data_IF_597244040625
#
_entry.id   IF_597244040625
#
_cell.length_a   1.000
_cell.length_b   1.000
_cell.length_c   1.000
_cell.angle_alpha   90.00
_cell.angle_beta   90.00
_cell.angle_gamma   90.00
#
_symmetry.space_group_name_H-M   'P 1'
#
loop_
_entity.id
_entity.type
_entity.pdbx_description
1 polymer ?
#
# COMPACT_ATOMS: atom_id res chain seq x y z
N UNK A 1 27.32 7.81 24.25
CA UNK A 1 27.09 8.36 22.97
C UNK A 1 28.52 9.47 22.67
N UNK A 2 29.06 10.01 21.86
CA UNK A 2 30.15 10.78 22.31
C UNK A 2 29.82 12.13 21.86
N UNK A 3 30.58 13.12 22.51
CA UNK A 3 29.91 14.58 22.43
C UNK A 3 29.97 15.21 20.85
N UNK A 4 30.84 14.87 20.16
CA UNK A 4 30.68 15.28 18.60
C UNK A 4 28.97 14.87 18.42
N UNK A 5 28.71 13.31 18.41
CA UNK A 5 27.37 13.19 18.45
C UNK A 5 26.22 13.60 19.37
N UNK A 6 26.42 14.32 20.28
CA UNK A 6 25.33 15.11 20.94
C UNK A 6 25.22 16.37 20.58
N UNK A 7 26.25 16.80 20.36
CA UNK A 7 26.35 18.00 19.45
C UNK A 7 24.83 18.45 17.97
N UNK A 8 25.53 17.06 17.07
CA UNK A 8 24.83 16.70 15.83
C UNK A 8 23.31 16.54 16.07
N UNK A 9 23.17 15.75 17.37
CA UNK A 9 21.91 15.08 17.61
C UNK A 9 21.12 16.55 18.28
N UNK A 10 21.62 17.15 18.80
CA UNK A 10 20.79 18.28 19.69
C UNK A 10 21.03 19.76 18.28
N UNK A 11 21.46 19.49 17.53
CA UNK A 11 21.26 20.48 16.52
C UNK A 11 20.04 19.72 15.58
N UNK A 12 20.01 18.47 15.30
CA UNK A 12 19.02 17.69 14.72
C UNK A 12 17.81 18.03 15.37
N UNK A 13 17.54 18.11 16.35
CA UNK A 13 16.14 18.00 17.06
C UNK A 13 16.02 19.01 17.21
N UNK A 14 17.02 20.42 17.63
CA UNK A 14 16.66 21.73 17.15
C UNK A 14 16.17 22.31 16.05
N UNK A 15 16.71 21.74 15.02
CA UNK A 15 16.11 21.85 13.58
C UNK A 15 14.71 21.12 13.25
N UNK A 16 14.07 19.87 13.71
CA UNK A 16 13.05 19.54 13.82
C UNK A 16 11.91 20.43 14.80
N UNK A 17 12.31 21.20 15.73
CA UNK A 17 11.79 21.67 16.86
C UNK A 17 11.25 23.23 16.27
N UNK A 18 12.26 23.84 15.12
CA UNK A 18 11.97 25.17 15.01
C UNK A 18 10.85 24.91 13.43
N UNK A 19 11.15 23.45 12.58
CA UNK A 19 10.25 23.54 11.59
C UNK A 19 8.67 23.43 12.45
N UNK A 20 8.47 22.32 13.06
CA UNK A 20 7.43 22.41 13.42
C UNK A 20 6.65 23.38 14.66
N UNK A 21 8.04 24.30 14.75
CA UNK A 21 7.24 25.71 15.84
C UNK A 21 7.38 24.94 17.23
N UNK A 22 8.01 24.26 17.68
CA UNK A 22 7.51 24.29 18.88
C UNK A 22 8.86 24.09 20.16
N UNK A 23 9.12 23.94 21.09
CA UNK A 23 10.19 24.52 22.14
C UNK A 23 11.33 23.48 22.00
N UNK A 24 10.42 22.11 22.16
CA UNK A 24 11.29 20.89 22.39
C UNK A 24 10.32 19.61 21.75
N UNK A 25 11.46 19.27 20.42
CA UNK A 25 10.71 17.55 19.77
C UNK A 25 11.43 16.40 20.48
N UNK A 26 11.74 16.56 21.65
CA UNK A 26 12.24 15.09 22.41
C UNK A 26 10.69 14.68 23.87
N UNK A 27 9.88 16.47 23.63
CA UNK A 27 8.90 15.93 24.19
C UNK A 27 7.52 15.30 23.24
N UNK A 28 6.29 14.96 23.34
CA UNK A 28 5.32 14.41 22.79
C UNK A 28 4.79 15.89 21.83
N UNK A 29 4.78 16.28 20.80
CA UNK A 29 4.09 17.26 20.40
C UNK A 29 3.14 16.67 19.47
N UNK A 30 1.91 17.47 18.73
CA UNK A 30 0.99 17.52 17.95
C UNK A 30 1.71 18.28 16.98
N UNK A 31 1.70 17.15 15.64
CA UNK A 31 2.21 17.82 14.22
C UNK A 31 0.85 19.21 13.71
N UNK A 32 1.22 19.94 13.38
CA UNK A 32 0.27 21.09 12.54
C UNK A 32 -0.12 20.23 11.32
N UNK A 33 -1.49 20.96 10.69
CA UNK A 33 -1.60 20.42 9.46
C UNK A 33 -1.12 20.93 8.33
N UNK A 34 -0.57 21.78 8.23
CA UNK A 34 1.09 21.78 7.28
C UNK A 34 2.09 21.07 7.95
N UNK A 35 2.14 20.79 8.86
CA UNK A 35 3.55 19.91 8.93
C UNK A 35 3.11 18.71 8.62
N UNK A 36 1.94 18.25 8.61
CA UNK A 36 1.11 16.91 8.72
C UNK A 36 1.39 17.25 6.67
N UNK A 37 0.79 17.98 5.88
CA UNK A 37 0.88 18.15 4.68
C UNK A 37 2.23 18.05 3.89
N UNK A 38 3.42 18.27 4.44
CA UNK A 38 4.44 18.85 4.49
C UNK A 38 5.11 16.97 4.13
N UNK A 39 4.60 16.28 5.91
CA UNK A 39 4.97 15.05 5.84
C UNK A 39 4.28 14.02 4.60
N UNK A 40 3.08 14.57 4.23
CA UNK A 40 2.49 13.85 2.92
C UNK A 40 3.43 14.00 1.69
N UNK A 41 4.17 14.91 1.19
CA UNK A 41 4.55 15.30 0.71
C UNK A 41 5.75 14.78 0.40
N UNK A 42 6.44 14.72 1.18
CA UNK A 42 7.97 14.15 1.80
C UNK A 42 7.74 12.70 0.88
N UNK A 43 6.48 11.78 1.62
CA UNK A 43 6.65 11.01 1.46
C UNK A 43 6.02 10.10 0.15
N UNK A 44 5.26 11.15 -0.73
CA UNK A 44 5.22 11.05 -2.27
C UNK A 44 5.95 11.56 -3.15
N UNK A 45 7.06 12.02 -2.63
CA UNK A 45 8.62 12.17 -3.49
C UNK A 45 9.79 11.14 -3.03
N UNK A 46 9.50 10.13 -1.70
CA UNK A 46 10.42 9.58 -1.66
C UNK A 46 10.14 7.72 -1.89
N UNK A 47 8.91 7.40 -1.95
CA UNK A 47 8.41 6.18 -2.41
C UNK A 47 7.57 6.18 -3.35
N UNK A 48 8.21 5.54 -4.40
CA UNK A 48 6.90 5.35 -5.47
C UNK A 48 5.82 4.71 -5.69
N UNK A 49 4.88 3.79 -5.16
CA UNK A 49 3.95 3.62 -4.54
C UNK A 49 3.32 4.47 -3.94
N UNK A 50 3.67 4.82 -2.59
CA UNK A 50 2.88 5.61 -1.79
C UNK A 50 2.71 7.11 -3.43
N UNK A 51 3.42 7.64 -3.83
CA UNK A 51 3.45 8.59 -4.77
C UNK A 51 2.39 8.50 -5.88
N UNK A 52 1.79 7.10 -5.85
CA UNK A 52 0.37 7.13 -6.98
C UNK A 52 -0.58 6.65 -6.54
N UNK A 53 -0.99 6.49 -5.67
CA UNK A 53 -1.73 6.29 -4.50
C UNK A 53 -2.14 6.85 -3.87
N UNK A 54 -3.67 7.51 -3.43
CA UNK A 54 -4.40 8.53 -2.64
C UNK A 54 -3.79 8.45 -0.96
N UNK A 55 -2.88 9.50 -0.47
CA UNK A 55 -2.95 9.71 0.76
C UNK A 55 -3.52 11.48 1.36
N UNK A 56 -4.92 10.97 1.89
CA UNK A 56 -5.21 12.02 2.40
C UNK A 56 -5.82 12.34 3.96
N UNK A 57 -5.79 13.60 4.20
CA UNK A 57 -6.35 13.45 5.48
C UNK A 57 -7.95 14.04 5.59
N UNK A 58 -8.39 13.74 6.53
CA UNK A 58 -10.08 13.34 6.73
C UNK A 58 -10.13 13.87 8.27
N UNK A 59 -11.32 15.04 8.42
CA UNK A 59 -11.83 15.85 9.88
C UNK A 59 -11.91 14.83 10.71
N UNK A 60 -12.95 13.31 10.03
CA UNK A 60 -13.72 12.78 10.61
C UNK A 60 -13.04 11.46 11.14
N UNK A 61 -13.08 10.84 12.10
CA UNK A 61 -12.81 9.43 12.49
C UNK A 61 -13.16 8.42 12.04
N UNK A 62 -14.25 8.31 11.46
CA UNK A 62 -15.20 7.50 11.19
C UNK A 62 -16.08 8.17 10.03
N UNK A 63 -16.03 7.47 8.70
CA UNK A 63 -17.14 7.99 7.73
C UNK A 63 -16.60 7.12 6.71
N UNK A 64 -17.53 7.85 5.93
CA UNK A 64 -17.63 6.88 4.43
C UNK A 64 -16.47 7.62 3.24
N UNK A 65 -15.91 6.56 2.48
CA UNK A 65 -14.84 6.70 1.44
C UNK A 65 -15.27 8.31 0.47
N UNK A 66 -14.72 9.45 0.44
CA UNK A 66 -14.90 10.47 -0.39
C UNK A 66 -15.01 10.04 -1.55
N UNK A 67 -14.93 9.30 -2.04
CA UNK A 67 -15.65 9.06 -3.71
C UNK A 67 -15.11 9.52 -4.94
N UNK A 68 -13.32 9.45 -4.57
CA UNK A 68 -12.69 9.84 -5.45
C UNK A 68 -12.72 9.60 -7.37
N UNK A 69 -13.02 8.02 -7.00
CA UNK A 69 -13.64 8.12 -8.67
C UNK A 69 -14.79 8.12 -9.33
N UNK A 70 -14.90 8.42 -10.69
CA UNK A 70 -15.86 8.55 -11.27
C UNK A 70 -16.23 7.63 -12.14
N UNK A 71 -17.59 7.08 -12.35
CA UNK A 71 -18.25 5.85 -13.09
C UNK A 71 -19.23 5.82 -13.87
N UNK A 72 -19.43 5.14 -14.70
CA UNK A 72 -20.84 5.10 -15.76
C UNK A 72 -21.08 6.27 -16.60
N UNK A 73 -21.89 6.06 -17.16
CA UNK A 73 -22.61 7.54 -18.46
C UNK A 73 -23.73 8.36 -18.13
N UNK A 74 -23.33 9.21 -17.67
CA UNK A 74 -24.08 10.31 -16.88
C UNK A 74 -25.19 11.13 -18.25
N UNK A 75 -24.22 10.94 -19.80
CA UNK A 75 -24.64 11.55 -20.92
C UNK A 75 -26.33 11.04 -21.04
N UNK A 76 -27.08 11.97 -21.22
CA UNK A 76 -28.54 11.84 -21.19
C UNK A 76 -29.35 12.52 -22.05
N UNK A 77 -30.31 12.73 -22.72
CA UNK A 77 -31.44 13.37 -23.29
C UNK A 77 -32.56 13.19 -23.04
N UNK A 78 -33.50 14.43 -22.73
CA UNK A 78 -34.15 14.36 -21.59
C UNK A 78 -35.23 15.61 -22.62
N UNK A 79 -36.31 15.12 -23.40
CA UNK A 79 -36.99 16.42 -24.11
C UNK A 79 -37.94 17.14 -23.32
N UNK A 80 -37.38 18.56 -23.03
CA UNK A 80 -38.45 19.23 -21.82
C UNK A 80 -39.07 20.33 -22.59
N UNK A 81 -39.58 20.39 -23.95
CA UNK A 81 -40.46 21.01 -24.25
C UNK A 81 -42.11 20.64 -23.90
N UNK A 82 -42.29 19.96 -23.07
CA UNK A 82 -43.57 19.39 -22.70
C UNK A 82 -43.15 19.04 -21.05
N UNK A 83 -44.23 18.20 -20.46
CA UNK A 83 -44.04 17.63 -18.95
C UNK A 83 -42.49 16.26 -18.79
N UNK A 84 -41.26 16.73 -19.41
CA UNK A 84 -40.13 16.26 -19.41
C UNK A 84 -39.36 16.71 -18.56
N UNK A 85 -38.94 16.20 -17.46
CA UNK A 85 -37.87 16.56 -16.68
C UNK A 85 -36.34 16.19 -16.55
N UNK A 86 -35.48 16.80 -16.86
CA UNK A 86 -33.82 16.39 -16.40
C UNK A 86 -33.71 15.73 -15.34
N UNK A 87 -33.27 14.28 -15.00
CA UNK A 87 -32.79 13.82 -13.89
C UNK A 87 -31.31 13.52 -13.84
N UNK A 88 -30.67 14.44 -12.80
CA UNK A 88 -29.23 14.22 -12.95
C UNK A 88 -29.08 12.86 -12.18
N UNK A 89 -27.85 12.29 -12.93
CA UNK A 89 -27.37 10.99 -12.15
C UNK A 89 -26.19 11.68 -11.20
N UNK A 90 -26.26 10.57 -10.05
CA UNK A 90 -24.92 10.73 -9.56
C UNK A 90 -23.30 10.27 -10.09
N UNK A 91 -22.46 10.66 -9.88
CA UNK A 91 -21.46 10.21 -10.55
C UNK A 91 -20.28 9.51 -9.12
N UNK A 92 -20.66 9.55 -8.38
CA UNK A 92 -19.58 9.49 -7.46
C UNK A 92 -19.67 7.80 -7.50
N UNK A 93 -18.70 7.03 -7.10
CA UNK A 93 -18.79 5.84 -6.83
C UNK A 93 -20.12 5.23 -6.45
N UNK A 94 -20.48 3.57 -6.73
CA UNK A 94 -22.51 3.44 -6.84
C UNK A 94 -22.14 3.10 -5.29
N UNK A 95 -21.33 2.76 -4.51
CA UNK A 95 -21.12 2.30 -3.07
C UNK A 95 -19.73 3.06 -2.27
N UNK A 96 -19.87 3.71 -1.65
CA UNK A 96 -18.96 4.25 -0.60
C UNK A 96 -18.54 3.48 0.36
N UNK A 97 -17.52 3.06 0.69
CA UNK A 97 -16.79 2.42 2.15
C UNK A 97 -16.44 2.97 2.92
N UNK A 98 -17.17 2.44 4.18
CA UNK A 98 -17.08 3.23 5.69
C UNK A 98 -15.53 3.20 5.65
N UNK A 99 -14.87 3.59 6.85
CA UNK A 99 -13.79 3.76 7.14
C UNK A 99 -13.46 4.24 8.51
N UNK A 100 -12.47 3.79 9.35
CA UNK A 100 -12.54 4.08 10.90
C UNK A 100 -10.66 4.27 10.75
N UNK A 101 -10.80 5.56 11.43
CA UNK A 101 -9.00 5.40 11.32
C UNK A 101 -8.79 5.22 13.07
N UNK A 102 -8.20 4.51 13.01
CA UNK A 102 -7.32 3.74 14.18
C UNK A 102 -5.57 4.20 14.56
N UNK A 103 -5.65 4.08 15.28
CA UNK A 103 -4.32 4.54 16.01
C UNK A 103 -3.35 3.64 15.61
N UNK A 104 -2.13 4.01 14.76
CA UNK A 104 -0.88 2.99 14.78
C UNK A 104 0.35 4.03 14.65
N UNK A 105 0.87 3.58 15.54
CA UNK A 105 2.43 3.91 15.95
C UNK A 105 3.39 3.28 14.96
N UNK A 106 4.36 4.25 14.91
CA UNK A 106 5.62 4.07 14.52
C UNK A 106 6.90 4.50 14.99
N UNK A 107 7.38 3.54 15.93
CA UNK A 107 8.17 3.68 17.06
C UNK A 107 9.36 3.09 16.48
N UNK A 108 10.91 4.11 16.75
CA UNK A 108 12.10 3.41 16.68
C UNK A 108 12.89 3.57 17.56
N UNK A 109 13.99 3.26 17.32
CA UNK A 109 15.17 3.39 18.33
C UNK A 109 16.93 3.14 17.22
N UNK A 110 17.62 3.78 17.29
CA UNK A 110 18.92 4.13 17.03
C UNK A 110 19.76 3.92 18.33
N UNK A 111 20.68 2.88 18.58
CA UNK A 111 21.56 3.06 19.29
C UNK A 111 22.70 3.81 19.26
N UNK A 112 23.55 4.54 20.17
CA UNK A 112 24.08 5.58 20.03
C UNK A 112 25.53 5.24 19.52
N UNK A 113 26.01 3.90 19.39
CA UNK A 113 27.18 3.63 18.24
C UNK A 113 27.01 3.79 17.30
N UNK A 114 25.55 3.51 16.67
CA UNK A 114 25.42 3.77 15.29
C UNK A 114 25.06 5.21 15.37
N UNK A 115 24.93 6.22 16.00
CA UNK A 115 24.47 7.83 15.75
C UNK A 115 25.87 8.02 15.70
N UNK A 116 27.06 7.07 16.66
CA UNK A 116 28.54 7.80 16.71
C UNK A 116 29.02 7.60 14.95
N UNK A 117 28.97 6.33 14.37
CA UNK A 117 29.29 5.92 13.57
C UNK A 117 28.90 6.57 12.41
N UNK A 118 27.86 7.55 12.56
CA UNK A 118 27.18 8.48 11.71
C UNK A 118 27.69 9.85 11.65
N UNK A 119 28.09 9.96 12.85
CA UNK A 119 28.37 11.77 13.06
C UNK A 119 29.09 12.71 12.40
N UNK A 120 30.01 11.76 11.73
CA UNK A 120 31.68 12.18 11.41
C UNK A 120 30.70 12.58 9.59
N UNK A 121 29.62 12.10 9.46
CA UNK A 121 29.19 12.28 7.63
C UNK A 121 28.59 13.90 7.85
N UNK A 122 28.71 14.23 6.60
CA UNK A 122 28.14 16.21 6.92
C UNK A 122 26.64 15.69 6.89
N UNK A 123 25.87 14.65 6.14
CA UNK A 123 24.56 14.61 6.02
C UNK A 123 23.97 13.58 6.92
N UNK A 124 24.54 13.64 8.24
CA UNK A 124 24.26 13.08 9.15
C UNK A 124 22.42 13.02 9.75
N UNK A 125 22.01 14.45 9.46
CA UNK A 125 20.00 14.63 9.79
C UNK A 125 19.57 14.06 8.94
N UNK A 126 20.16 14.06 7.30
CA UNK A 126 19.16 13.57 6.38
C UNK A 126 19.44 11.77 6.67
N UNK A 127 20.53 11.17 6.99
CA UNK A 127 20.71 9.81 7.23
C UNK A 127 19.80 9.64 8.01
N UNK A 128 19.80 9.92 9.63
CA UNK A 128 18.90 9.60 10.42
C UNK A 128 17.30 9.82 10.24
N UNK A 129 16.97 11.07 9.40
CA UNK A 129 14.89 11.00 9.38
C UNK A 129 15.12 10.30 7.77
N UNK A 130 16.03 10.17 6.84
CA UNK A 130 15.58 9.15 5.51
C UNK A 130 15.53 7.75 6.08
N UNK A 131 16.47 7.22 6.65
CA UNK A 131 16.14 5.83 7.47
C UNK A 131 15.18 5.29 8.15
N UNK A 132 14.63 6.24 8.71
CA UNK A 132 13.80 6.20 9.68
C UNK A 132 12.24 6.15 8.67
N UNK A 133 12.19 7.30 7.96
CA UNK A 133 10.88 7.33 7.15
C UNK A 133 10.72 6.26 6.08
N UNK A 134 12.21 5.91 5.35
CA UNK A 134 12.11 5.38 4.68
C UNK A 134 11.34 3.37 5.04
N UNK A 135 11.80 3.02 6.25
CA UNK A 135 11.09 2.06 7.25
C UNK A 135 9.58 2.15 7.57
N UNK A 136 9.46 3.46 7.57
CA UNK A 136 8.13 4.02 8.14
C UNK A 136 7.05 3.48 7.14
N UNK A 137 7.74 4.46 6.13
CA UNK A 137 6.69 4.28 4.53
C UNK A 137 6.52 3.04 4.10
N UNK A 138 7.71 1.83 4.21
CA UNK A 138 7.86 0.26 3.97
C UNK A 138 7.14 -0.14 4.29
N UNK A 139 6.21 -0.09 5.86
CA UNK A 139 5.82 -0.46 6.93
C UNK A 139 3.89 -0.17 6.89
N UNK A 140 3.69 0.86 6.12
CA UNK A 140 2.66 1.73 5.69
C UNK A 140 2.21 0.66 4.51
N UNK A 141 2.94 0.30 3.94
CA UNK A 141 2.92 -0.35 2.08
C UNK A 141 2.32 -1.74 2.72
N UNK A 142 3.34 -2.61 3.54
CA UNK A 142 3.27 -4.17 4.09
C UNK A 142 1.80 -3.98 4.76
N UNK A 143 1.43 -3.34 5.87
CA UNK A 143 0.37 -3.42 6.74
C UNK A 143 -0.79 -3.42 5.44
N UNK A 144 -0.59 -2.21 4.89
CA UNK A 144 -1.66 -1.81 3.72
C UNK A 144 -2.14 -3.25 2.47
N UNK A 145 -1.13 -4.43 2.74
CA UNK A 145 -1.72 -4.77 1.96
C UNK A 145 -1.95 -6.45 2.82
N UNK A 146 -1.34 -6.76 3.55
CA UNK A 146 -1.35 -7.73 5.14
C UNK A 146 -2.16 -8.01 6.15
N UNK A 147 -2.59 -6.39 6.90
CA UNK A 147 -3.72 -6.09 7.59
C UNK A 147 -5.05 -7.07 7.93
N UNK A 148 -5.13 -7.28 8.69
CA UNK A 148 -6.66 -7.71 8.79
C UNK A 148 -7.25 -7.33 9.82
N UNK A 149 -6.13 -7.18 11.40
CA UNK A 149 -7.50 -6.52 12.23
C UNK A 149 -6.80 -5.00 12.94
N UNK A 150 -7.13 -4.54 13.63
CA UNK A 150 -6.62 -3.33 14.25
C UNK A 150 -6.75 -3.85 15.83
N UNK A 151 -5.74 -5.08 16.38
CA UNK A 151 -5.70 -5.02 17.64
C UNK A 151 -4.66 -4.56 18.78
N UNK A 152 -5.70 -4.15 20.55
CA UNK A 152 -5.14 -3.37 21.01
C UNK A 152 -3.74 -3.52 21.52
N UNK A 153 -3.24 -4.80 21.26
CA UNK A 153 -1.77 -5.03 21.23
C UNK A 153 -1.45 -6.39 20.30
N UNK A 154 -0.07 -5.46 19.79
CA UNK A 154 0.09 -6.44 18.36
C UNK A 154 1.36 -7.40 19.01
N UNK A 155 1.33 -8.49 18.21
CA UNK A 155 2.31 -9.66 18.42
C UNK A 155 3.22 -9.94 16.74
N UNK A 156 4.21 -9.07 16.94
CA UNK A 156 5.02 -9.37 15.99
C UNK A 156 5.62 -10.59 15.45
N UNK A 157 5.60 -11.27 16.78
CA UNK A 157 6.00 -12.99 16.47
C UNK A 157 5.19 -13.53 15.72
N UNK A 158 3.53 -13.61 15.79
CA UNK A 158 2.80 -14.39 15.40
C UNK A 158 2.24 -13.84 13.82
N UNK A 159 2.43 -11.68 13.91
CA UNK A 159 2.05 -11.25 12.53
C UNK A 159 3.44 -10.72 12.42
N UNK A 160 4.00 -11.32 11.31
CA UNK A 160 5.97 -10.82 10.99
C UNK A 160 5.07 -9.65 10.05
N UNK A 161 4.05 -9.78 9.16
CA UNK A 161 3.64 -8.69 8.61
C UNK A 161 2.91 -7.18 8.64
N UNK A 162 2.73 -7.23 10.02
CA UNK A 162 1.54 -6.20 10.70
C UNK A 162 -0.09 -6.95 10.41
N UNK A 163 -0.38 -7.66 10.62
CA UNK A 163 -1.72 -8.52 10.03
C UNK A 163 -2.63 -7.62 10.88
N UNK A 164 -2.07 -7.70 12.31
CA UNK A 164 -2.79 -7.25 13.42
C UNK A 164 -2.90 -5.80 14.01
N UNK A 165 -2.20 -4.86 12.72
CA UNK A 165 -1.46 -3.10 13.19
C UNK A 165 -2.99 -2.64 12.55
N UNK A 166 -3.48 -3.25 11.35
CA UNK A 166 -4.82 -2.41 11.27
C UNK A 166 -5.32 -3.08 9.99
N UNK A 167 -6.90 -2.69 9.28
CA UNK A 167 -7.62 -3.25 8.58
C UNK A 167 -6.97 -3.11 7.04
N UNK A 168 -5.80 -3.75 5.98
CA UNK A 168 -5.58 -3.38 4.53
C UNK A 168 -6.59 -3.50 3.66
N UNK A 169 -5.83 -3.30 2.72
CA UNK A 169 -7.12 -3.12 1.59
C UNK A 169 -7.40 -4.50 0.94
N UNK A 170 -6.97 -6.01 1.27
CA UNK A 170 -7.78 -7.01 1.37
C UNK A 170 -8.29 -7.28 2.49
N UNK A 171 -8.34 -6.79 3.17
CA UNK A 171 -9.57 -6.55 4.55
C UNK A 171 -10.87 -6.27 4.13
N UNK A 172 -10.22 -5.01 3.56
CA UNK A 172 -11.42 -4.22 2.94
C UNK A 172 -12.37 -4.87 1.59
N UNK A 173 -11.46 -5.32 0.81
CA UNK A 173 -12.43 -6.48 0.17
C UNK A 173 -13.13 -7.47 0.72
N UNK A 174 -12.62 -8.53 1.51
CA UNK A 174 -12.84 -9.22 1.93
C UNK A 174 -14.37 -9.23 2.81
N UNK A 175 -14.55 -7.58 3.62
CA UNK A 175 -15.60 -7.40 4.27
C UNK A 175 -16.49 -6.70 3.76
N UNK A 176 -16.18 -5.59 1.70
CA UNK A 176 -16.87 -5.12 1.73
C UNK A 176 -17.17 -5.40 0.54
N UNK A 177 -16.85 -6.32 0.14
CA UNK A 177 -16.56 -6.45 -2.03
C UNK A 177 -15.87 -8.16 -2.05
N UNK A 178 -16.48 -8.57 -1.04
CA UNK A 178 -15.83 -10.34 -1.59
C UNK A 178 -16.46 -10.96 -3.22
N UNK A 179 -17.66 -10.29 -3.76
CA UNK A 179 -18.59 -10.93 -4.85
C UNK A 179 -17.00 -10.56 -5.89
N UNK A 180 -15.96 -9.61 -5.74
CA UNK A 180 -15.10 -9.46 -7.02
C UNK A 180 -13.29 -10.20 -6.20
N UNK A 181 -13.79 -10.74 -4.90
CA UNK A 181 -12.71 -11.61 -4.17
C UNK A 181 -12.71 -13.03 -5.19
N UNK A 182 -11.76 -13.62 -5.51
CA UNK A 182 -11.93 -15.32 -6.46
C UNK A 182 -11.20 -15.40 -4.90
N UNK A 183 -11.75 -16.51 -4.04
CA UNK A 183 -11.06 -17.10 -2.55
C UNK A 183 -10.93 -18.61 -3.43
N UNK A 184 -11.09 -18.95 -3.93
CA UNK A 184 -11.05 -20.75 -4.75
C UNK A 184 -11.38 -20.89 -6.13
N UNK A 185 -11.06 -21.81 -7.00
CA UNK A 185 -11.08 -21.60 -8.37
C UNK A 185 -12.16 -22.85 -8.58
N UNK A 186 -12.38 -23.75 -7.44
CA UNK A 186 -13.63 -24.95 -7.89
C UNK A 186 -14.30 -24.57 -6.34
N UNK A 187 -15.15 -24.88 -5.93
CA UNK A 187 -16.39 -24.69 -5.31
C UNK A 187 -16.14 -25.55 -4.65
N UNK A 188 -16.00 -24.84 -2.91
CA UNK A 188 -15.51 -26.10 -2.23
C UNK A 188 -14.17 -26.53 -1.81
N UNK A 189 -13.40 -25.87 -2.43
CA UNK A 189 -11.45 -26.26 -2.71
C UNK A 189 -11.01 -25.76 -1.59
N UNK A 190 -11.46 -24.01 -1.29
CA UNK A 190 -10.36 -23.16 -0.83
C UNK A 190 -9.09 -23.10 -1.17
N UNK A 191 -8.80 -23.27 -2.22
CA UNK A 191 -7.82 -22.89 -2.71
C UNK A 191 -7.55 -22.72 -4.32
N UNK A 192 -6.61 -22.03 -4.70
CA UNK A 192 -6.39 -21.23 -6.19
C UNK A 192 -5.24 -21.74 -6.62
N UNK A 193 -5.39 -22.88 -8.24
CA UNK A 193 -4.31 -23.47 -8.39
C UNK A 193 -4.11 -22.58 -10.29
N UNK A 194 -2.54 -22.16 -9.76
CA UNK A 194 -2.27 -21.32 -10.86
C UNK A 194 -1.00 -22.11 -11.76
N UNK A 195 -1.41 -22.83 -12.86
CA UNK A 195 -0.41 -23.21 -13.58
C UNK A 195 -1.11 -24.67 -14.06
N UNK A 196 -0.36 -25.07 -15.53
CA UNK A 196 -0.89 -26.21 -16.11
C UNK A 196 -1.56 -27.54 -15.17
N UNK A 197 -2.77 -26.99 -16.27
CA UNK A 197 -3.93 -28.54 -15.06
C UNK A 197 -4.43 -27.65 -13.78
N UNK A 198 -4.39 -26.56 -13.49
CA UNK A 198 -5.17 -25.85 -12.26
C UNK A 198 -6.23 -25.30 -12.89
N UNK A 199 -6.37 -24.54 -11.85
CA UNK A 199 -8.16 -23.52 -12.17
C UNK A 199 -7.57 -22.46 -13.13
N UNK A 200 -6.40 -21.81 -13.01
CA UNK A 200 -5.88 -21.03 -14.23
C UNK A 200 -4.62 -21.37 -14.70
N UNK A 201 -4.87 -21.97 -16.09
CA UNK A 201 -3.78 -21.96 -16.61
C UNK A 201 -2.17 -21.55 -16.55
N UNK A 202 -2.36 -20.14 -16.79
CA UNK A 202 -1.35 -19.23 -16.70
C UNK A 202 -1.98 -17.70 -15.89
N UNK A 203 -0.91 -17.12 -15.58
CA UNK A 203 -0.86 -15.83 -15.08
C UNK A 203 -2.06 -14.17 -16.00
N UNK A 204 -2.00 -14.73 -17.17
CA UNK A 204 -2.54 -13.55 -18.04
C UNK A 204 -3.85 -14.04 -17.80
N UNK A 205 -4.64 -15.15 -17.94
CA UNK A 205 -5.98 -16.10 -18.06
C UNK A 205 -6.28 -15.53 -16.38
N UNK A 206 -5.64 -15.45 -15.60
CA UNK A 206 -6.03 -14.94 -13.96
C UNK A 206 -6.05 -13.92 -13.67
N UNK A 207 -5.66 -12.73 -14.43
CA UNK A 207 -5.48 -11.53 -14.62
C UNK A 207 -6.70 -11.14 -15.68
N UNK A 208 -6.98 -11.48 -16.67
CA UNK A 208 -8.32 -11.61 -17.69
C UNK A 208 -9.18 -11.95 -16.28
N UNK A 209 -9.59 -13.33 -15.80
CA UNK A 209 -10.53 -13.12 -15.63
C UNK A 209 -10.89 -12.21 -14.42
N UNK A 210 -9.91 -11.51 -13.32
CA UNK A 210 -9.85 -10.50 -12.77
C UNK A 210 -10.64 -9.45 -13.19
N UNK A 211 -9.81 -9.05 -14.43
CA UNK A 211 -10.00 -7.72 -15.31
C UNK A 211 -12.14 -8.32 -15.24
N UNK A 212 -12.58 -9.10 -16.08
CA UNK A 212 -14.06 -9.46 -16.18
C UNK A 212 -14.67 -9.62 -15.08
N UNK A 213 -14.33 -9.21 -13.75
CA UNK A 213 -14.76 -9.16 -12.69
C UNK A 213 -15.09 -7.80 -12.21
N UNK A 214 -14.64 -6.93 -12.80
CA UNK A 214 -14.98 -5.34 -12.38
C UNK A 214 -16.31 -5.04 -13.08
N UNK A 215 -16.51 -4.04 -12.31
CA UNK A 215 -17.93 -3.74 -13.21
C UNK A 215 -17.79 -3.58 -14.48
N UNK A 216 -18.73 -3.24 -15.29
CA UNK A 216 -18.57 -3.19 -16.66
C UNK A 216 -18.21 -1.72 -17.32
N UNK A 217 -18.60 -0.44 -16.28
CA UNK A 217 -18.49 0.92 -16.80
C UNK A 217 -16.79 0.79 -16.04
N UNK A 218 -15.78 0.25 -15.76
CA UNK A 218 -14.73 0.12 -15.01
C UNK A 218 -14.17 -0.65 -15.78
N UNK A 219 -14.29 -1.48 -16.40
CA UNK A 219 -13.50 -3.13 -16.79
C UNK A 219 -12.83 -2.47 -18.33
N UNK A 220 -12.78 -1.02 -19.08
CA UNK A 220 -12.20 -0.58 -19.96
C UNK A 220 -11.53 0.86 -19.61
N UNK A 221 -11.43 0.94 -18.55
CA UNK A 221 -10.70 1.99 -18.20
C UNK A 221 -9.15 2.16 -18.70
N UNK A 222 -8.49 3.04 -18.97
CA UNK A 222 -7.40 3.12 -19.32
C UNK A 222 -6.10 3.11 -18.47
N UNK A 223 -6.73 3.41 -17.31
CA UNK A 223 -5.86 3.69 -16.01
C UNK A 223 -5.44 2.15 -15.04
N UNK A 224 -6.60 1.16 -15.70
CA UNK A 224 -5.99 -0.20 -14.82
C UNK A 224 -4.88 -0.60 -15.02
N UNK A 225 -4.26 -1.01 -13.54
CA UNK A 225 -2.92 -2.00 -13.72
C UNK A 225 -3.06 -3.51 -13.21
N UNK A 226 -2.15 -4.29 -13.17
CA UNK A 226 -2.18 -5.47 -12.50
C UNK A 226 -0.91 -5.72 -11.43
N UNK A 227 -1.32 -5.81 -10.20
CA UNK A 227 0.03 -5.85 -9.02
C UNK A 227 -0.40 -7.43 -8.59
N UNK A 228 1.02 -7.60 -9.23
CA UNK A 228 1.11 -9.57 -9.12
C UNK A 228 2.31 -9.25 -7.98
N UNK A 229 2.51 -10.30 -7.38
CA UNK A 229 3.51 -10.84 -6.00
C UNK A 229 4.14 -11.37 -7.44
N UNK A 230 5.66 -11.44 -6.54
CA UNK A 230 6.98 -11.73 -6.56
C UNK A 230 6.84 -13.05 -6.62
N UNK A 231 6.51 -13.97 -6.35
CA UNK A 231 7.00 -15.64 -6.59
C UNK A 231 5.55 -16.20 -7.91
N UNK A 232 4.91 -15.33 -7.59
CA UNK A 232 3.80 -15.72 -9.62
C UNK A 232 4.83 -15.00 -10.70
N UNK A 233 5.45 -14.16 -10.63
CA UNK A 233 6.29 -13.58 -11.94
C UNK A 233 7.59 -14.41 -11.41
N UNK A 234 8.11 -15.24 -10.73
CA UNK A 234 9.14 -16.19 -10.78
C UNK A 234 8.86 -17.25 -11.44
N UNK A 235 7.70 -17.73 -11.11
CA UNK A 235 7.54 -19.00 -11.42
C UNK A 235 6.71 -18.71 -12.69
N UNK A 236 6.37 -17.36 -13.67
CA UNK A 236 6.09 -17.36 -14.92
C UNK A 236 7.21 -17.41 -15.88
N UNK A 237 8.30 -16.35 -15.26
CA UNK A 237 9.78 -16.36 -15.52
C UNK A 237 10.52 -17.75 -16.01
N UNK A 238 10.32 -18.74 -15.11
CA UNK A 238 11.08 -20.10 -14.55
C UNK A 238 10.50 -20.58 -16.19
N UNK A 239 8.96 -21.10 -15.78
CA UNK A 239 8.90 -21.54 -17.13
C UNK A 239 9.34 -21.38 -18.74
N UNK A 240 9.52 -19.90 -18.78
CA UNK A 240 9.75 -19.30 -19.92
C UNK A 240 11.51 -19.51 -20.19
N UNK A 241 11.90 -19.14 -19.04
CA UNK A 241 13.62 -19.97 -19.14
C UNK A 241 14.03 -21.47 -19.24
N UNK A 242 12.74 -22.38 -18.95
CA UNK A 242 12.91 -23.52 -19.33
C UNK A 242 12.42 -24.08 -20.37
N UNK A 243 11.89 -23.41 -21.35
CA UNK A 243 11.18 -23.43 -22.48
C UNK A 243 11.91 -22.49 -23.57
N UNK A 244 12.79 -21.75 -23.27
CA UNK A 244 14.05 -20.82 -24.12
C UNK A 244 14.80 -20.60 -23.60
N UNK A 245 15.54 -21.15 -22.50
CA UNK A 245 17.09 -21.15 -21.90
C UNK A 245 17.92 -21.08 -22.59
N UNK A 246 17.77 -21.87 -24.41
CA UNK A 246 19.20 -22.28 -24.66
C UNK A 246 19.24 -21.40 -25.54
N UNK A 247 18.05 -20.71 -26.44
CA UNK A 247 18.58 -19.26 -27.50
C UNK A 247 19.65 -17.76 -26.93
N UNK A 248 20.56 -17.71 -27.48
CA UNK A 248 20.81 -16.45 -26.66
C UNK A 248 19.97 -15.15 -27.35
N UNK A 249 19.34 -14.96 -28.62
CA UNK A 249 18.13 -14.24 -28.77
C UNK A 249 16.66 -14.23 -27.84
N UNK A 250 16.21 -15.21 -27.15
CA UNK A 250 15.53 -15.36 -26.21
C UNK A 250 16.27 -14.70 -24.98
N UNK A 251 17.29 -15.14 -24.37
CA UNK A 251 17.91 -14.37 -23.03
C UNK A 251 18.26 -12.60 -23.06
N UNK A 252 18.47 -12.28 -24.59
CA UNK A 252 18.06 -10.61 -24.43
C UNK A 252 16.54 -10.05 -24.39
N UNK A 253 15.40 -10.85 -24.85
CA UNK A 253 14.33 -10.20 -24.89
C UNK A 253 13.48 -10.62 -23.49
N UNK A 254 14.40 -11.65 -22.55
CA UNK A 254 13.62 -11.89 -21.12
C UNK A 254 14.33 -10.67 -20.32
N UNK A 255 15.55 -10.10 -20.51
CA UNK A 255 16.30 -8.78 -19.98
C UNK A 255 15.48 -7.46 -20.30
N UNK A 256 14.79 -7.45 -21.56
CA UNK A 256 13.85 -6.07 -21.57
C UNK A 256 12.74 -6.14 -21.66
N UNK A 257 11.91 -7.53 -21.01
CA UNK A 257 10.58 -7.74 -20.55
C UNK A 257 10.62 -7.53 -19.03
N UNK A 258 11.96 -7.35 -18.36
CA UNK A 258 11.84 -7.56 -17.25
C UNK A 258 11.53 -6.43 -16.63
N UNK A 259 11.29 -5.01 -17.70
CA UNK A 259 10.77 -3.87 -17.27
C UNK A 259 9.18 -3.33 -17.12
N UNK A 260 8.44 -3.92 -17.90
CA UNK A 260 7.06 -4.21 -17.33
C UNK A 260 6.25 -5.35 -18.39
N UNK A 261 5.61 -6.16 -17.71
CA UNK A 261 4.86 -7.27 -18.35
C UNK A 261 3.73 -6.77 -18.55
N UNK A 262 3.18 -7.21 -19.71
CA UNK A 262 1.44 -7.19 -19.69
C UNK A 262 1.14 -8.33 -19.53
N UNK A 263 -0.10 -8.60 -18.48
CA UNK A 263 -0.66 -9.36 -18.36
C UNK A 263 -2.17 -9.61 -18.47
N UNK A 264 -3.05 -10.56 -19.28
CA UNK A 264 -4.53 -9.69 -19.15
C UNK A 264 -5.03 -9.05 -20.04
N UNK A 265 -3.58 -8.15 -20.79
CA UNK A 265 -3.92 -6.76 -21.47
C UNK A 265 -3.48 -5.80 -20.72
N UNK A 266 -3.05 -5.92 -19.73
CA UNK A 266 -2.88 -4.69 -18.60
C UNK A 266 -1.50 -4.53 -18.29
N UNK A 267 -1.45 -3.43 -17.47
CA UNK A 267 0.72 -3.47 -17.41
C UNK A 267 0.98 -3.47 -15.91
N UNK A 268 1.64 -4.50 -15.95
CA UNK A 268 1.76 -5.26 -14.84
C UNK A 268 2.57 -4.83 -14.15
N UNK A 269 2.76 -4.76 -12.66
CA UNK A 269 3.66 -4.05 -11.50
C UNK A 269 4.00 -4.70 -10.17
N UNK A 270 4.98 -4.65 -10.11
CA UNK A 270 5.41 -5.35 -8.64
C UNK A 270 5.68 -4.75 -7.71
N UNK A 271 5.37 -4.40 -6.31
CA UNK A 271 5.19 -3.33 -5.28
C UNK A 271 5.71 -4.24 -4.04
N UNK A 272 6.85 -3.64 -3.51
CA UNK A 272 7.52 -3.80 -2.60
C UNK A 272 6.37 -4.34 -1.27
N UNK A 273 6.59 -5.28 -0.31
CA UNK A 273 5.78 -5.56 0.90
C UNK A 273 4.29 -6.30 -0.29
N UNK A 274 4.24 -6.48 -1.15
CA UNK A 274 2.75 -7.05 -1.72
C UNK A 274 3.33 -8.50 -1.48
N UNK A 275 2.05 -9.44 -1.31
CA UNK A 275 2.14 -10.73 -0.99
C UNK A 275 2.48 -11.37 -2.34
N UNK A 276 3.09 -12.00 -2.14
CA UNK A 276 4.09 -13.02 -3.35
C UNK A 276 3.02 -13.90 -4.21
N UNK A 277 2.49 -14.22 -3.53
CA UNK A 277 0.78 -14.70 -4.30
C UNK A 277 -0.03 -14.44 -4.46
N UNK A 278 -0.10 -12.90 -4.14
CA UNK A 278 -1.40 -11.97 -4.43
C UNK A 278 -1.35 -11.50 -6.08
N UNK A 279 -2.88 -11.44 -6.79
CA UNK A 279 -2.95 -10.88 -7.79
C UNK A 279 -4.56 -9.55 -7.81
N UNK A 280 -3.93 -8.16 -7.83
CA UNK A 280 -4.96 -7.24 -7.54
C UNK A 280 -4.85 -6.65 -8.76
N UNK A 281 -6.14 -6.39 -9.49
CA UNK A 281 -6.38 -5.32 -10.56
C UNK A 281 -7.44 -4.19 -10.14
N UNK A 282 -6.85 -3.20 -10.13
CA UNK A 282 -8.00 -1.65 -9.76
C UNK A 282 -6.90 -0.58 -10.47
N UNK A 283 -7.20 0.37 -10.06
CA UNK A 283 -6.21 1.42 -10.31
C UNK A 283 -5.13 2.22 -9.22
N UNK A 284 -4.05 2.53 -9.42
CA UNK A 284 -3.68 3.44 -8.24
C UNK A 284 -4.55 4.64 -7.41
N UNK A 285 -4.84 5.10 -7.93
CA UNK A 285 -6.21 6.45 -7.57
C UNK A 285 -7.82 5.96 -7.01
N UNK A 286 -7.57 4.66 -6.68
CA UNK A 286 -8.74 3.96 -6.32
C UNK A 286 -8.10 3.17 -5.16
N UNK A 287 -6.56 3.08 -4.38
CA UNK A 287 -5.83 3.18 -3.64
C UNK A 287 -6.43 4.15 -2.70
N UNK A 288 -6.33 4.11 -1.18
CA UNK A 288 -6.19 5.33 -0.48
C UNK A 288 -5.81 4.95 0.92
N UNK A 289 -5.12 5.92 1.33
CA UNK A 289 -4.53 6.01 2.99
C UNK A 289 -5.39 7.07 3.63
N UNK A 290 -6.19 7.01 4.52
CA UNK A 290 -6.74 8.07 5.56
C UNK A 290 -5.98 8.28 6.56
N UNK A 291 -5.99 9.58 6.50
CA UNK A 291 -4.55 9.98 8.15
C UNK A 291 -5.69 10.91 8.40
N UNK A 292 -6.09 10.78 9.74
CA UNK A 292 -6.79 11.49 10.48
C UNK A 292 -6.27 13.02 10.93
N UNK A 293 -6.75 14.48 10.49
CA UNK A 293 -6.34 15.45 10.71
C UNK A 293 -6.14 15.46 12.19
N UNK A 294 -5.11 16.16 12.69
CA UNK A 294 -4.73 16.88 13.95
C UNK A 294 -4.09 15.35 14.89
N UNK A 295 -4.58 14.07 14.37
CA UNK A 295 -4.28 13.00 15.05
C UNK A 295 -2.24 12.65 15.03
N UNK A 296 -1.53 13.43 14.65
CA UNK A 296 -0.16 12.91 13.96
C UNK A 296 0.45 13.74 15.16
N UNK A 297 1.05 12.46 15.20
CA UNK A 297 1.84 13.12 17.65
C UNK A 297 3.37 12.39 17.71
N UNK A 298 4.62 13.31 17.19
CA UNK A 298 6.06 12.82 17.24
C UNK A 298 6.92 13.33 18.46
N UNK A 299 7.58 12.51 18.55
CA UNK A 299 8.73 12.39 19.24
C UNK A 299 9.69 12.53 18.79
N UNK A 300 10.94 13.40 18.53
CA UNK A 300 12.14 13.10 17.70
C UNK A 300 13.41 13.43 18.80
N UNK A 301 14.64 12.19 18.71
CA UNK A 301 15.57 12.59 19.35
C UNK A 301 15.61 12.15 20.84
N UNK A 302 14.46 11.60 21.50
CA UNK A 302 14.67 11.11 22.88
C UNK A 302 15.71 10.58 23.49
N UNK A 303 16.54 11.00 24.05
CA UNK A 303 17.63 9.85 24.73
C UNK A 303 17.03 9.06 26.13
N UNK A 304 17.40 8.15 25.43
CA UNK A 304 16.99 6.72 26.28
C UNK A 304 18.53 6.06 27.00
N UNK A 305 19.22 6.84 27.82
CA UNK A 305 20.62 6.05 28.54
C UNK A 305 20.52 4.67 29.35
N UNK A 306 19.19 4.74 29.56
CA UNK A 306 19.27 3.19 30.73
C UNK A 306 19.12 2.04 29.02
N UNK A 307 19.09 2.10 27.61
CA UNK A 307 19.41 1.33 27.03
C UNK A 307 19.92 1.99 25.68
N UNK A 308 21.20 2.88 26.06
CA UNK A 308 22.09 3.16 25.04
C UNK A 308 21.55 3.70 23.50
N UNK A 309 20.48 4.13 23.39
CA UNK A 309 19.49 4.54 22.46
C UNK A 309 19.06 6.27 22.52
N UNK A 310 18.98 6.39 20.98
CA UNK A 310 18.14 7.53 20.74
C UNK A 310 16.41 6.93 20.42
N UNK A 311 15.64 7.60 20.60
CA UNK A 311 14.25 7.19 20.57
C UNK A 311 13.48 8.29 19.97
N UNK A 312 12.73 7.44 18.79
CA UNK A 312 11.82 8.48 18.24
C UNK A 312 10.15 7.63 17.96
N UNK A 313 9.39 8.53 19.06
CA UNK A 313 7.56 8.00 18.36
C UNK A 313 7.01 8.64 17.75
N UNK A 314 6.21 7.94 16.83
CA UNK A 314 5.39 8.72 16.38
C UNK A 314 4.24 7.71 15.59
N UNK A 315 3.07 8.63 16.13
CA UNK A 315 1.22 8.09 16.17
C UNK A 315 0.67 8.60 15.72
N UNK A 316 -0.22 8.06 14.77
CA UNK A 316 -1.38 8.71 13.63
C UNK A 316 -2.34 7.75 13.47
N UNK A 317 -3.81 8.55 13.22
CA UNK A 317 -4.86 7.56 13.17
C UNK A 317 -4.95 7.27 11.89
N UNK A 318 -4.70 6.00 11.16
CA UNK A 318 -5.02 5.76 10.16
C UNK A 318 -5.79 4.83 9.35
N UNK A 319 -6.57 4.93 8.16
CA UNK A 319 -7.19 3.83 7.72
C UNK A 319 -6.83 3.35 6.28
N UNK A 320 -6.92 2.27 5.84
CA UNK A 320 -6.47 1.83 4.27
C UNK A 320 -7.81 1.60 3.78
N UNK A 321 -7.91 2.39 2.72
CA UNK A 321 -9.58 2.39 2.25
C UNK A 321 -9.45 2.22 0.10
N UNK A 322 -10.53 1.92 0.16
CA UNK A 322 -10.37 1.49 -1.38
C UNK A 322 -11.91 2.16 -2.10
N UNK A 323 -11.74 3.60 -2.65
CA UNK A 323 -12.87 4.53 -2.98
C UNK A 323 -13.78 3.78 -4.35
N UNK A 324 -13.49 2.89 -4.94
CA UNK A 324 -14.71 2.65 -5.37
C UNK A 324 -14.12 0.67 -5.48
N UNK A 325 -15.51 0.41 -5.01
CA UNK A 325 -15.22 -1.35 -4.62
C UNK A 325 -15.35 -2.10 -5.85
N UNK A 326 -16.03 -1.38 -6.95
CA UNK A 326 -16.45 -1.67 -8.48
C UNK A 326 -15.77 -2.00 -9.36
N UNK A 327 -14.40 -1.33 -8.70
CA UNK A 327 -13.31 -1.37 -9.67
C UNK A 327 -11.87 -1.80 -9.14
N UNK A 328 -11.84 -3.08 -8.11
CA UNK A 328 -11.37 -3.29 -7.95
C UNK A 328 -11.54 -5.39 -7.81
N UNK A 329 -10.58 -6.18 -8.34
CA UNK A 329 -10.64 -7.57 -8.19
C UNK A 329 -9.16 -7.84 -7.97
N UNK A 330 -9.56 -9.42 -6.66
CA UNK A 330 -8.07 -9.77 -6.57
C UNK A 330 -8.15 -11.26 -6.59
N UNK A 331 -7.63 -11.71 -6.10
CA UNK A 331 -7.58 -13.29 -5.77
C UNK A 331 -7.29 -13.18 -4.07
N UNK A 332 -7.35 -14.12 -3.65
CA UNK A 332 -7.00 -14.17 -1.79
C UNK A 332 -5.84 -14.91 -1.94
N UNK A 333 -4.87 -14.39 -1.88
CA UNK A 333 -3.26 -14.30 -1.92
C UNK A 333 -2.98 -15.75 -0.87
N UNK A 334 -3.70 -15.65 0.04
CA UNK A 334 -3.22 -16.74 1.15
C UNK A 334 -4.05 -18.82 0.40
N UNK A 335 -4.45 -18.41 -0.84
CA UNK A 335 -5.25 -19.58 -1.00
C UNK A 335 -4.63 -20.26 -2.23
N UNK A 336 -3.84 -19.10 -3.03
CA UNK A 336 -3.31 -19.45 -4.23
C UNK A 336 -1.67 -20.25 -4.06
N UNK A 337 -1.88 -21.10 -4.81
CA UNK A 337 -0.76 -22.56 -4.95
C UNK A 337 -0.38 -22.59 -6.41
N UNK A 338 1.24 -22.75 -5.98
CA UNK A 338 1.82 -22.96 -7.51
C UNK A 338 2.62 -24.37 -8.06
N UNK A 339 2.43 -24.99 -9.15
CA UNK A 339 2.78 -26.08 -9.55
C UNK A 339 4.43 -25.67 -9.53
N UNK A 340 5.38 -26.71 -8.67
CA UNK A 340 6.49 -26.65 -8.44
C UNK A 340 6.78 -27.94 -9.03
N UNK A 341 7.78 -28.37 -9.48
CA UNK A 341 8.57 -30.10 -9.60
C UNK A 341 7.13 -30.88 -9.67
N UNK A 342 5.87 -30.39 -9.80
CA UNK A 342 4.87 -31.69 -10.34
C UNK A 342 4.08 -31.78 -9.24
N UNK A 343 4.02 -30.60 -8.17
CA UNK A 343 3.06 -30.68 -6.93
C UNK A 343 3.08 -29.56 -6.53
N UNK A 344 1.77 -29.02 -6.08
CA UNK A 344 0.36 -27.68 -5.78
C UNK A 344 1.34 -27.32 -4.51
N UNK A 345 2.02 -26.21 -4.44
CA UNK A 345 3.13 -25.78 -3.22
C UNK A 345 2.05 -24.08 -2.65
#
# INVERSE_FOLDING_TARGET
>A
MQEHTKKKLSAYVQAVAQQNGVENATEMFNVSPNGTQRIIAAIRESNWFLSRINIITVKNQIGEAIGLGVSGMIASRTDTSGDGERKPKDYHGMRAMPYACVQTNFDTAIRYAKLDAWAHMKSFNQIVSKHTREQIDANKITVGWFGKTAAANTDAAANPNGEDVNKGWFQAMREHNAERLITEGVEGSGVIQIGEGGDFANLDLAVLNLKNLLHPACENDSDLIAIIGSDLLAYEKAKFYDAHGNTPTEKSKIQERQVIGTYGGLPAVSVPGFPSTGIMVTSYDNLSIYIQEDSVRRTVGKKNDAKDQMENFESMNMAYVIEQLEKVAAVEFGNVKLKINGAWV
#
